data_IF_582211716869
#
_entry.id   IF_582211716869
#
_cell.length_a   1.000
_cell.length_b   1.000
_cell.length_c   1.000
_cell.angle_alpha   90.00
_cell.angle_beta   90.00
_cell.angle_gamma   90.00
#
_symmetry.space_group_name_H-M   'P 1'
#
loop_
_entity.id
_entity.type
_entity.pdbx_description
1 polymer ?
#
# COMPACT_ATOMS: atom_id res chain seq x y z
N UNK A 1 -4.09 32.21 8.66
CA UNK A 1 -4.47 30.41 8.48
C UNK A 1 -4.95 29.99 7.61
N UNK A 2 -5.95 30.13 6.73
CA UNK A 2 -6.24 28.80 5.10
C UNK A 2 -5.14 29.41 3.84
N UNK A 3 -4.51 30.51 4.01
CA UNK A 3 -3.38 30.64 3.06
C UNK A 3 -2.20 29.80 3.49
N UNK A 4 -1.98 29.75 4.28
CA UNK A 4 -0.98 28.92 5.38
C UNK A 4 -0.96 27.72 5.09
N UNK A 5 -2.46 26.85 5.46
CA UNK A 5 -2.97 25.73 5.07
C UNK A 5 -2.76 25.29 3.77
N UNK A 6 -2.90 26.05 2.45
CA UNK A 6 -3.09 25.97 1.12
C UNK A 6 -1.39 25.52 0.85
N UNK A 7 -0.50 26.45 1.64
CA UNK A 7 0.91 26.09 1.47
C UNK A 7 1.20 24.89 2.08
N UNK A 8 0.88 23.97 2.79
CA UNK A 8 0.98 23.11 3.70
C UNK A 8 0.61 21.66 2.97
N UNK A 9 -0.32 22.66 2.59
CA UNK A 9 -0.81 20.95 1.30
C UNK A 9 -0.45 20.37 0.57
N UNK A 10 0.57 21.13 -0.81
CA UNK A 10 1.31 20.91 -1.75
C UNK A 10 2.07 20.06 -1.32
N UNK A 11 3.30 20.03 -0.63
CA UNK A 11 4.62 19.64 0.14
C UNK A 11 3.89 18.04 0.92
N UNK A 12 2.95 18.56 1.28
CA UNK A 12 2.36 16.91 2.28
C UNK A 12 1.90 15.99 1.20
N UNK A 13 1.24 16.66 0.19
CA UNK A 13 0.75 16.01 -1.03
C UNK A 13 1.52 15.27 -2.25
N UNK A 14 2.67 15.75 -1.97
CA UNK A 14 3.84 15.34 -2.51
C UNK A 14 4.36 14.04 -1.63
N UNK A 15 4.76 14.10 -0.52
CA UNK A 15 5.23 12.96 0.00
C UNK A 15 4.12 11.79 0.53
N UNK A 16 3.11 12.16 0.23
CA UNK A 16 1.95 10.76 0.47
C UNK A 16 1.65 10.13 -1.25
N UNK A 17 1.74 11.04 -1.84
CA UNK A 17 1.86 10.45 -3.46
C UNK A 17 3.40 9.36 -3.59
N UNK A 18 4.28 9.62 -3.04
CA UNK A 18 5.34 9.14 -3.03
C UNK A 18 5.25 7.55 -2.89
N UNK A 19 4.69 7.76 -1.12
CA UNK A 19 4.78 6.93 -0.31
C UNK A 19 3.48 5.33 -0.35
N UNK A 20 2.79 6.26 -1.15
CA UNK A 20 1.61 5.81 -2.05
C UNK A 20 1.67 4.43 -3.07
N UNK A 21 2.68 4.26 -3.77
CA UNK A 21 3.13 3.63 -4.78
C UNK A 21 3.69 2.29 -3.60
N UNK A 22 4.22 2.53 -2.06
CA UNK A 22 4.36 1.01 -1.36
C UNK A 22 3.06 0.42 -1.52
N UNK A 23 2.34 1.65 -1.24
CA UNK A 23 0.58 0.98 -0.62
C UNK A 23 -0.08 0.21 -1.74
N UNK A 24 0.21 0.77 -2.69
CA UNK A 24 -0.60 0.10 -4.35
C UNK A 24 0.18 -1.35 -4.42
N UNK A 25 1.32 -1.65 -4.38
CA UNK A 25 2.01 -2.57 -4.23
C UNK A 25 1.78 -3.73 -3.69
N UNK A 26 1.89 -3.14 -2.26
CA UNK A 26 1.17 -4.11 -0.85
C UNK A 26 -0.03 -4.53 -1.04
N UNK A 27 -1.00 -3.92 -1.73
CA UNK A 27 -2.50 -4.50 -1.65
C UNK A 27 -2.50 -5.51 -3.56
N UNK A 28 -1.77 -4.60 -4.36
CA UNK A 28 -2.05 -5.53 -5.44
C UNK A 28 -1.12 -7.02 -5.73
N UNK A 29 0.41 -6.74 -5.28
CA UNK A 29 0.66 -8.37 -4.88
C UNK A 29 0.22 -9.42 -4.33
N UNK A 30 -0.73 -9.36 -3.38
CA UNK A 30 -1.86 -10.76 -3.19
C UNK A 30 -2.51 -11.27 -3.87
N UNK A 31 -3.46 -9.76 -4.64
CA UNK A 31 -4.26 -10.25 -5.89
C UNK A 31 -3.49 -10.86 -7.21
N UNK A 32 -2.18 -10.69 -7.18
CA UNK A 32 -1.56 -11.47 -8.13
C UNK A 32 -0.75 -12.78 -7.79
N UNK A 33 -0.44 -13.03 -6.28
CA UNK A 33 -0.69 -14.12 -5.93
C UNK A 33 -1.57 -14.75 -6.31
N UNK A 34 -2.99 -14.23 -6.03
CA UNK A 34 -4.23 -15.23 -6.08
C UNK A 34 -4.20 -15.54 -7.74
N UNK A 35 -4.10 -14.74 -8.54
CA UNK A 35 -4.47 -15.36 -9.72
C UNK A 35 -3.24 -16.34 -10.60
N UNK A 36 -2.32 -16.34 -9.64
CA UNK A 36 -1.59 -17.67 -10.16
C UNK A 36 -1.58 -19.09 -9.21
N UNK A 37 -2.73 -18.42 -8.61
CA UNK A 37 -3.45 -20.21 -7.82
C UNK A 37 -4.33 -20.77 -9.04
N UNK A 38 -5.23 -19.70 -9.38
CA UNK A 38 -6.30 -19.95 -10.41
C UNK A 38 -5.73 -19.97 -11.48
N UNK A 39 -4.67 -19.68 -12.24
CA UNK A 39 -3.66 -20.28 -13.25
C UNK A 39 -3.28 -21.61 -12.75
N UNK A 40 -2.91 -21.65 -11.92
CA UNK A 40 -2.61 -23.03 -11.59
C UNK A 40 -3.20 -24.46 -11.65
N UNK A 41 -4.40 -23.99 -11.01
CA UNK A 41 -5.55 -24.63 -11.06
C UNK A 41 -6.23 -24.88 -12.10
N UNK A 42 -6.30 -23.92 -13.36
CA UNK A 42 -6.80 -24.17 -14.67
C UNK A 42 -5.90 -25.03 -15.74
N UNK A 43 -4.64 -24.55 -15.15
CA UNK A 43 -3.60 -25.55 -15.72
C UNK A 43 -3.48 -26.95 -15.43
N UNK A 44 -3.59 -27.21 -14.37
CA UNK A 44 -4.16 -28.74 -13.87
C UNK A 44 -5.41 -29.36 -14.64
N UNK A 45 -6.40 -28.76 -14.36
CA UNK A 45 -7.24 -29.44 -14.48
C UNK A 45 -7.63 -29.37 -16.63
N UNK A 46 -6.74 -28.64 -16.97
CA UNK A 46 -6.77 -28.54 -18.58
C UNK A 46 -5.91 -29.80 -18.76
N UNK A 47 -5.08 -30.23 -17.95
CA UNK A 47 -3.91 -31.65 -18.11
C UNK A 47 -4.36 -32.41 -18.11
N UNK A 48 -5.37 -32.30 -17.19
CA UNK A 48 -6.40 -33.61 -16.78
C UNK A 48 -7.07 -33.95 -17.80
N UNK A 49 -7.99 -32.98 -18.46
CA UNK A 49 -9.00 -33.45 -19.79
C UNK A 49 -8.35 -33.87 -21.19
N UNK A 50 -7.27 -33.46 -21.37
CA UNK A 50 -6.69 -33.95 -22.64
C UNK A 50 -5.90 -35.13 -22.24
N UNK A 51 -5.82 -35.81 -21.21
CA UNK A 51 -5.15 -36.79 -20.65
C UNK A 51 -6.04 -38.38 -20.86
N UNK A 52 -5.92 -38.66 -22.22
CA UNK A 52 -6.19 -40.25 -22.06
C UNK A 52 -6.09 -41.37 -21.34
N UNK A 53 -6.31 -41.34 -20.60
CA UNK A 53 -6.28 -42.80 -19.92
C UNK A 53 -6.58 -42.69 -18.09
N UNK A 54 -6.89 -41.81 -17.89
CA UNK A 54 -7.08 -41.68 -16.46
C UNK A 54 -6.32 -40.37 -15.72
N UNK A 55 -6.85 -39.88 -14.54
CA UNK A 55 -6.57 -38.90 -13.67
C UNK A 55 -4.99 -39.60 -13.00
N UNK A 56 -3.49 -39.07 -13.04
CA UNK A 56 -2.79 -38.61 -12.32
C UNK A 56 -2.53 -37.91 -10.94
N UNK A 57 -2.81 -38.68 -9.92
CA UNK A 57 -2.85 -37.78 -8.97
C UNK A 57 -1.66 -36.87 -8.44
N UNK A 58 -0.79 -37.95 -8.86
CA UNK A 58 0.46 -36.83 -8.58
C UNK A 58 0.90 -35.32 -9.81
N UNK A 59 0.24 -35.24 -10.82
CA UNK A 59 0.35 -34.41 -11.84
C UNK A 59 -0.26 -32.87 -11.16
N UNK A 60 -1.67 -34.03 -10.66
CA UNK A 60 -2.57 -32.67 -10.11
C UNK A 60 -1.91 -31.90 -8.49
N UNK A 61 -1.36 -33.33 -8.04
CA UNK A 61 -0.95 -32.37 -6.42
C UNK A 61 0.47 -31.47 -7.08
N UNK A 62 1.32 -31.65 -7.94
CA UNK A 62 2.00 -30.57 -8.16
C UNK A 62 1.98 -28.97 -9.17
N UNK A 63 0.84 -29.54 -9.60
CA UNK A 63 -0.09 -27.98 -10.16
C UNK A 63 -0.66 -26.82 -9.29
N UNK A 64 -1.09 -27.85 -7.99
CA UNK A 64 -2.06 -27.37 -6.81
C UNK A 64 -0.95 -26.67 -6.17
N UNK A 65 0.95 -27.22 -5.97
CA UNK A 65 1.63 -27.26 -4.97
C UNK A 65 2.54 -25.38 -5.50
N UNK A 66 2.12 -25.61 -7.09
CA UNK A 66 2.61 -24.59 -7.86
C UNK A 66 1.81 -23.45 -7.50
N UNK A 67 0.39 -23.23 -7.82
CA UNK A 67 -0.60 -22.43 -7.50
C UNK A 67 -0.30 -22.19 -5.88
N UNK A 68 -0.13 -22.49 -5.13
CA UNK A 68 0.47 -22.35 -3.46
C UNK A 68 0.97 -21.64 -3.62
N UNK A 69 2.39 -22.32 -4.02
CA UNK A 69 3.73 -20.94 -3.73
C UNK A 69 4.10 -19.94 -4.76
N UNK A 70 2.91 -19.02 -5.61
CA UNK A 70 2.78 -18.44 -6.33
C UNK A 70 1.99 -17.09 -5.18
N UNK A 71 1.26 -18.13 -4.05
CA UNK A 71 0.45 -17.41 -3.50
C UNK A 71 1.65 -16.71 -2.50
N UNK A 72 2.44 -17.72 -2.08
CA UNK A 72 3.71 -17.80 -0.95
C UNK A 72 4.53 -16.30 -1.28
N UNK A 73 4.82 -16.19 -2.38
CA UNK A 73 5.42 -15.14 -3.04
C UNK A 73 4.54 -13.84 -3.08
N UNK A 74 3.16 -13.66 -3.52
CA UNK A 74 2.35 -12.18 -3.64
C UNK A 74 2.42 -11.93 -2.07
N UNK A 75 2.09 -13.01 -0.99
CA UNK A 75 2.51 -12.36 0.41
C UNK A 75 3.61 -11.85 0.90
N UNK A 76 5.02 -12.59 -0.06
CA UNK A 76 6.20 -12.02 0.96
C UNK A 76 6.66 -11.17 0.23
N UNK A 77 5.67 -10.75 -0.79
CA UNK A 77 6.08 -8.83 -1.33
C UNK A 77 5.31 -8.20 -0.78
N UNK A 78 4.06 -8.76 -0.44
CA UNK A 78 3.03 -7.42 -0.24
C UNK A 78 3.03 -7.19 1.84
N UNK A 79 3.36 -8.68 2.66
CA UNK A 79 3.82 -7.95 3.80
C UNK A 79 4.66 -6.80 4.01
N UNK A 80 6.30 -7.11 3.80
CA UNK A 80 6.99 -6.12 3.90
C UNK A 80 6.80 -4.29 2.94
N UNK A 81 5.76 -4.59 1.93
CA UNK A 81 5.56 -3.53 1.44
C UNK A 81 4.47 -2.45 2.37
N UNK A 82 3.70 -3.13 2.79
CA UNK A 82 2.42 -2.65 3.59
C UNK A 82 3.24 -2.32 4.74
N UNK A 83 4.41 -3.34 5.53
CA UNK A 83 4.94 -2.58 6.98
C UNK A 83 5.51 -1.10 6.09
N UNK A 84 6.45 -1.06 5.64
CA UNK A 84 7.22 0.08 5.03
C UNK A 84 6.35 1.17 4.73
N UNK A 85 5.04 1.27 3.75
CA UNK A 85 4.36 2.36 3.80
C UNK A 85 3.83 2.84 5.40
N UNK A 86 3.58 1.78 6.09
CA UNK A 86 3.16 2.26 7.62
C UNK A 86 4.10 3.34 8.38
N UNK A 87 5.60 2.66 8.53
CA UNK A 87 6.34 3.31 8.85
C UNK A 87 6.18 4.43 8.05
N UNK A 88 6.12 4.70 6.78
CA UNK A 88 7.14 5.90 6.13
C UNK A 88 5.67 7.00 6.35
N UNK A 89 4.76 6.56 6.74
CA UNK A 89 3.00 7.25 6.52
C UNK A 89 3.31 8.34 8.20
N UNK A 90 3.27 7.15 9.01
CA UNK A 90 3.61 7.54 10.74
C UNK A 90 4.79 8.59 10.62
N UNK A 91 5.58 8.70 9.83
CA UNK A 91 6.98 9.90 9.60
C UNK A 91 6.54 11.16 8.66
N UNK A 92 6.05 10.76 7.66
CA UNK A 92 5.25 12.10 7.25
C UNK A 92 4.03 12.75 8.33
N UNK A 93 3.34 11.99 8.70
CA UNK A 93 2.04 12.45 9.80
C UNK A 93 2.42 13.23 11.19
N UNK A 94 3.73 12.82 11.50
CA UNK A 94 4.34 13.51 12.31
C UNK A 94 5.16 14.46 11.73
N UNK A 95 5.86 14.58 10.89
CA UNK A 95 6.19 15.82 10.24
C UNK A 95 5.50 17.05 9.82
N UNK A 96 4.59 16.68 9.39
CA UNK A 96 3.06 17.80 8.94
C UNK A 96 2.88 18.18 10.27
N UNK A 97 2.68 17.21 11.51
CA UNK A 97 1.99 17.89 12.78
C UNK A 97 3.46 18.62 13.47
N UNK A 98 4.33 18.60 13.08
CA UNK A 98 5.43 19.71 13.60
C UNK A 98 5.87 20.79 12.79
N UNK A 99 5.28 21.03 11.71
CA UNK A 99 5.37 21.99 10.53
C UNK A 99 3.94 22.76 10.76
N UNK A 100 3.08 22.33 11.10
CA UNK A 100 1.75 22.92 11.92
C UNK A 100 2.09 23.77 13.01
N UNK A 101 2.91 22.77 13.79
CA UNK A 101 2.75 23.67 15.09
C UNK A 101 3.36 25.33 15.36
N UNK A 102 4.64 24.62 14.84
CA UNK A 102 5.54 25.59 14.05
C UNK A 102 4.77 26.83 13.63
N UNK A 103 3.96 26.75 12.66
CA UNK A 103 3.44 27.70 11.55
C UNK A 103 2.71 28.34 12.53
N UNK A 104 1.46 27.44 13.84
CA UNK A 104 0.60 28.18 14.52
C UNK A 104 1.65 29.30 15.64
N UNK A 105 2.88 29.25 15.86
CA UNK A 105 3.57 29.14 17.11
C UNK A 105 4.05 30.67 15.97
N UNK A 106 4.50 30.64 14.93
CA UNK A 106 4.62 31.53 14.43
C UNK A 106 3.33 32.92 13.83
N UNK A 107 2.52 32.77 13.56
CA UNK A 107 1.27 32.76 13.56
C UNK A 107 0.53 34.11 14.57
N UNK A 108 0.98 33.34 15.83
CA UNK A 108 0.14 33.97 16.99
C UNK A 108 0.46 35.24 17.24
N UNK A 109 2.09 35.43 16.97
CA UNK A 109 2.23 37.02 17.39
C UNK A 109 1.79 37.83 16.57
N UNK A 110 2.11 37.57 14.72
CA UNK A 110 1.40 38.36 14.27
C UNK A 110 -0.39 38.89 14.10
N UNK A 111 -0.90 37.95 14.64
CA UNK A 111 -2.21 38.57 15.10
C UNK A 111 -2.45 39.91 15.59
N UNK A 112 -2.80 40.93 14.73
CA UNK A 112 -2.82 42.40 15.39
C UNK A 112 -4.03 42.22 16.77
N UNK A 113 -3.24 42.69 17.46
CA UNK A 113 -3.99 42.88 19.04
C UNK A 113 -5.17 43.57 18.46
N UNK A 114 -6.23 43.51 19.25
CA UNK A 114 -7.58 43.97 19.32
C UNK A 114 -7.18 45.07 20.54
N UNK A 115 -6.13 46.03 20.05
CA UNK A 115 -6.63 47.22 20.58
C UNK A 115 -7.91 48.11 20.24
N UNK A 116 -9.04 47.05 20.43
CA UNK A 116 -10.34 48.30 21.64
C UNK A 116 -10.82 47.96 22.60
N UNK A 117 -10.31 48.91 23.50
CA UNK A 117 -10.45 49.44 25.12
C UNK A 117 -10.25 51.42 24.34
N UNK A 118 -11.00 51.98 25.55
CA UNK A 118 -12.47 51.23 26.28
C UNK A 118 -13.77 51.69 25.70
#
# INVERSE_FOLDING_TARGET
MKAMEDAADEPTGALLRRIEHLNMIGNIAPMLGLLGTVLGMVTSFNQISVSVGGVDPRLLAKGIFQALVTTVMGLTVAIPSLYAFGLFRNRVDAAVAVVAQIAEDLVAPLKPGNTSRP
#
